data_IF_165507214403
#
_entry.id   IF_165507214403
#
_cell.length_a   1.000
_cell.length_b   1.000
_cell.length_c   1.000
_cell.angle_alpha   90.00
_cell.angle_beta   90.00
_cell.angle_gamma   90.00
#
_symmetry.space_group_name_H-M   'P 1'
#
loop_
_entity.id
_entity.type
_entity.pdbx_description
1 polymer ?
#
# COMPACT_ATOMS: atom_id res chain seq x y z
N UNK A 1 3.17 -2.50 16.04
CA UNK A 1 4.13 -3.01 14.83
C UNK A 1 3.35 -4.33 14.23
N UNK A 2 2.61 -4.68 13.07
CA UNK A 2 2.05 -5.62 12.66
C UNK A 2 2.48 -6.61 11.43
N UNK A 3 3.01 -7.94 12.62
CA UNK A 3 3.42 -8.83 11.57
C UNK A 3 2.70 -9.56 10.95
N UNK A 4 3.09 -9.64 9.62
CA UNK A 4 2.57 -10.87 8.72
C UNK A 4 3.31 -12.47 8.87
N UNK A 5 2.44 -13.71 9.09
CA UNK A 5 3.62 -14.90 9.66
C UNK A 5 3.02 -15.85 8.73
N UNK A 6 3.43 -16.19 7.86
CA UNK A 6 3.00 -17.32 6.39
C UNK A 6 3.64 -18.59 7.22
N UNK A 7 2.97 -19.48 7.41
CA UNK A 7 3.25 -20.81 7.62
C UNK A 7 2.46 -22.21 6.63
N UNK A 8 3.66 -21.97 5.51
CA UNK A 8 2.80 -23.12 4.57
C UNK A 8 3.19 -23.88 4.69
N UNK A 9 2.27 -25.30 4.23
CA UNK A 9 2.14 -26.70 4.54
C UNK A 9 2.99 -27.10 3.17
N UNK A 10 3.16 -26.47 2.08
CA UNK A 10 3.76 -27.32 0.72
C UNK A 10 5.43 -26.64 0.58
N UNK A 11 6.03 -26.74 -1.01
CA UNK A 11 6.74 -26.44 -1.06
C UNK A 11 7.08 -25.16 -1.64
N UNK A 12 5.91 -23.92 -1.32
CA UNK A 12 5.77 -23.41 -2.22
C UNK A 12 5.76 -22.39 -0.77
N UNK A 13 5.84 -20.97 -0.60
CA UNK A 13 5.65 -19.71 0.10
C UNK A 13 4.80 -19.03 -1.02
N UNK A 14 3.63 -18.86 0.14
CA UNK A 14 2.55 -18.16 -0.60
C UNK A 14 1.97 -16.59 -0.54
N UNK A 15 1.41 -15.54 -1.01
CA UNK A 15 0.89 -13.89 -0.73
C UNK A 15 0.41 -14.05 0.62
N UNK A 16 0.50 -13.42 1.48
CA UNK A 16 -0.21 -12.90 2.46
C UNK A 16 -1.44 -11.82 2.04
N UNK A 17 -2.66 -11.96 2.44
CA UNK A 17 -3.56 -10.95 2.60
C UNK A 17 -3.07 -9.33 3.30
N UNK A 18 -2.58 -9.58 4.29
CA UNK A 18 -2.00 -8.73 5.67
C UNK A 18 -2.16 -7.22 4.47
N UNK A 19 -2.30 -5.73 5.48
CA UNK A 19 -2.43 -4.52 5.52
C UNK A 19 -0.86 -4.70 5.00
N UNK A 20 -0.65 -3.68 4.34
CA UNK A 20 1.17 -3.04 3.89
C UNK A 20 1.63 -1.77 4.51
N UNK A 21 2.45 -1.25 4.95
CA UNK A 21 2.62 -0.36 5.16
C UNK A 21 3.21 0.77 3.44
N UNK A 22 2.66 2.09 3.66
CA UNK A 22 2.89 3.02 2.57
C UNK A 22 3.43 4.38 3.26
N UNK A 23 4.60 4.97 2.29
CA UNK A 23 5.19 6.30 3.05
C UNK A 23 5.35 6.90 1.73
N UNK A 24 4.83 7.88 2.22
CA UNK A 24 5.53 8.92 1.01
C UNK A 24 6.15 10.28 1.23
N UNK A 25 6.75 11.20 0.60
CA UNK A 25 6.81 12.48 0.56
C UNK A 25 6.63 13.45 -0.19
N UNK A 26 7.06 14.89 0.37
CA UNK A 26 6.72 15.86 -0.77
C UNK A 26 5.04 16.21 -0.84
N UNK A 27 4.83 16.92 -1.74
CA UNK A 27 3.42 17.37 -2.05
C UNK A 27 2.60 16.14 -2.25
N UNK A 28 1.50 16.43 -1.53
CA UNK A 28 0.39 15.11 -1.59
C UNK A 28 0.64 14.27 -0.68
N UNK A 29 2.10 14.11 -0.35
CA UNK A 29 2.32 13.15 0.46
C UNK A 29 1.53 12.91 2.50
N UNK A 30 0.08 13.69 2.40
CA UNK A 30 -0.75 13.43 3.23
C UNK A 30 -1.83 12.62 2.94
N UNK A 31 -2.06 12.34 1.73
CA UNK A 31 -3.42 11.23 0.98
C UNK A 31 -2.83 9.79 1.12
N UNK A 32 -1.32 9.45 1.61
CA UNK A 32 -1.31 8.35 2.22
C UNK A 32 -1.17 7.61 3.84
N UNK A 33 -1.69 8.79 4.38
CA UNK A 33 -1.96 8.84 5.49
C UNK A 33 -3.22 8.12 5.94
N UNK A 34 -3.18 7.05 7.06
CA UNK A 34 -4.81 6.24 7.50
C UNK A 34 -4.70 4.85 6.90
N UNK A 35 -5.83 4.73 6.74
CA UNK A 35 -5.87 3.28 6.28
C UNK A 35 -6.71 3.74 4.43
N UNK A 36 -5.87 3.47 3.44
CA UNK A 36 -6.51 3.89 2.43
C UNK A 36 -6.51 2.23 1.23
N UNK A 37 -7.15 2.46 0.07
CA UNK A 37 -6.88 1.46 -1.07
C UNK A 37 -6.15 1.20 -1.77
N UNK A 38 -5.55 0.30 -2.18
CA UNK A 38 -4.14 -0.15 -3.17
C UNK A 38 -4.78 1.20 -4.48
N UNK A 39 -6.09 1.39 -4.64
CA UNK A 39 -6.43 2.17 -6.00
C UNK A 39 -6.13 3.52 -5.34
N UNK A 40 -6.48 4.15 -4.53
CA UNK A 40 -6.06 5.73 -4.05
C UNK A 40 -4.98 5.85 -4.77
N UNK A 41 -3.72 4.86 -4.43
CA UNK A 41 -2.46 5.66 -4.76
C UNK A 41 -2.50 5.87 -6.67
N UNK A 42 -3.00 5.60 -7.23
CA UNK A 42 -3.52 5.72 -8.72
C UNK A 42 -3.93 7.61 -8.82
N UNK A 43 -5.20 8.07 -8.01
CA UNK A 43 -5.94 8.93 -8.05
C UNK A 43 -5.06 9.87 -7.06
N UNK A 44 -3.67 9.79 -6.12
CA UNK A 44 -3.21 10.33 -5.41
C UNK A 44 -1.79 10.92 -6.44
N UNK A 45 -1.45 10.28 -7.46
CA UNK A 45 -0.55 10.22 -8.40
C UNK A 45 -0.94 10.92 -9.19
N UNK A 46 -2.04 10.95 -9.82
CA UNK A 46 -3.26 11.35 -10.95
C UNK A 46 -2.90 12.68 -10.73
N UNK A 47 -3.72 13.44 -9.17
CA UNK A 47 -3.80 14.98 -9.11
C UNK A 47 -2.47 14.88 -8.39
N UNK A 48 -1.35 14.43 -8.05
CA UNK A 48 0.09 15.39 -7.63
C UNK A 48 0.58 15.57 -9.12
N UNK A 49 0.38 14.69 -9.81
CA UNK A 49 0.94 15.35 -11.54
C UNK A 49 -0.15 16.06 -12.30
N UNK A 50 -1.69 16.08 -11.84
CA UNK A 50 -2.35 17.24 -12.74
C UNK A 50 -2.74 16.68 -13.80
N UNK A 51 -3.10 15.37 -13.50
CA UNK A 51 -3.14 14.36 -15.06
C UNK A 51 -4.69 14.09 -15.34
N UNK A 52 -5.61 14.42 -16.49
CA UNK A 52 -6.95 14.16 -16.51
C UNK A 52 -7.21 12.68 -17.16
#
# INVERSE_FOLDING_TARGET
MVMSYGNSEEDSQEHTGSQLRIAAYGPHAANVVGLTDQTDLFYTMKAALGLK
#
